data_IF_468913222218
#
_entry.id   IF_468913222218
#
_cell.length_a   1.000
_cell.length_b   1.000
_cell.length_c   1.000
_cell.angle_alpha   90.00
_cell.angle_beta   90.00
_cell.angle_gamma   90.00
#
_symmetry.space_group_name_H-M   'P 1'
#
loop_
_entity.id
_entity.type
_entity.pdbx_description
1 polymer ?
#
# COMPACT_ATOMS: atom_id res chain seq x y z
N UNK A 1 20.28 -21.56 -0.07
CA UNK A 1 19.21 -19.96 -0.83
C UNK A 1 19.32 -19.34 -0.14
N UNK A 2 19.80 -17.69 -0.07
CA UNK A 2 18.78 -16.37 0.30
C UNK A 2 17.14 -16.59 -0.10
N UNK A 3 16.24 -16.55 0.60
CA UNK A 3 15.12 -16.70 0.08
C UNK A 3 14.86 -15.16 -0.14
N UNK A 4 15.56 -14.22 0.48
CA UNK A 4 14.94 -13.13 0.49
C UNK A 4 15.63 -12.63 -1.61
N UNK A 5 16.89 -12.88 -1.86
CA UNK A 5 17.63 -12.90 -3.28
C UNK A 5 16.23 -12.00 -4.27
N UNK A 6 14.89 -13.34 -4.15
CA UNK A 6 13.98 -13.06 -5.25
C UNK A 6 12.84 -12.22 -5.21
N UNK A 7 12.98 -11.81 -4.13
CA UNK A 7 12.07 -10.29 -2.98
C UNK A 7 12.12 -9.33 -4.55
N UNK A 8 11.41 -8.87 -5.15
CA UNK A 8 11.81 -7.36 -6.09
C UNK A 8 10.81 -6.76 -5.50
N UNK A 9 10.87 -5.08 -5.85
CA UNK A 9 9.76 -4.27 -6.50
C UNK A 9 9.97 -3.52 -7.62
N UNK A 10 9.59 -2.87 -8.47
CA UNK A 10 9.55 -2.23 -9.48
C UNK A 10 8.39 -1.81 -9.41
N UNK A 11 8.59 0.49 -9.84
CA UNK A 11 7.89 0.85 -9.94
C UNK A 11 8.24 2.19 -10.02
N UNK A 12 7.26 3.82 -10.40
CA UNK A 12 7.42 4.67 -10.33
C UNK A 12 6.84 5.38 -9.10
N UNK A 13 7.31 6.37 -8.34
CA UNK A 13 7.43 7.13 -7.21
C UNK A 13 7.27 8.73 -7.80
N UNK A 14 6.83 9.69 -6.41
CA UNK A 14 6.93 10.93 -6.39
C UNK A 14 8.41 11.18 -6.39
N UNK A 15 9.71 10.58 -6.04
CA UNK A 15 10.65 11.02 -6.26
C UNK A 15 11.77 10.87 -7.20
N UNK A 16 11.24 9.92 -7.91
CA UNK A 16 11.75 9.59 -9.59
C UNK A 16 11.08 10.70 -10.59
N UNK A 17 9.53 10.69 -11.01
CA UNK A 17 8.43 11.10 -12.06
C UNK A 17 7.98 12.47 -11.31
N UNK A 18 7.58 13.18 -11.89
CA UNK A 18 6.81 14.14 -11.93
C UNK A 18 4.95 13.36 -12.07
N UNK A 19 4.10 14.38 -11.90
CA UNK A 19 2.72 14.18 -11.82
C UNK A 19 2.16 13.33 -12.84
N UNK A 20 2.59 14.41 -14.20
CA UNK A 20 2.35 13.87 -15.47
C UNK A 20 2.92 12.11 -15.71
N UNK A 21 3.98 12.44 -15.68
CA UNK A 21 4.63 10.55 -16.00
C UNK A 21 3.85 9.89 -14.50
N UNK A 22 3.85 9.60 -13.39
CA UNK A 22 2.70 9.00 -12.77
C UNK A 22 1.57 9.17 -13.31
N UNK A 23 1.13 9.66 -13.81
CA UNK A 23 -0.28 9.90 -14.52
C UNK A 23 0.01 8.30 -15.66
N UNK A 24 0.86 8.62 -15.92
CA UNK A 24 1.01 7.07 -17.10
C UNK A 24 0.79 5.75 -16.80
N UNK A 25 1.14 5.93 -15.78
CA UNK A 25 1.53 4.58 -14.89
C UNK A 25 0.56 4.25 -13.65
N UNK A 26 -0.43 5.66 -13.73
CA UNK A 26 -1.78 4.72 -12.77
C UNK A 26 -2.21 4.10 -13.46
N UNK A 27 -3.20 3.36 -12.60
CA UNK A 27 -3.94 2.11 -13.04
C UNK A 27 -5.26 2.42 -12.28
N UNK A 28 -6.52 2.32 -13.65
CA UNK A 28 -7.38 2.08 -13.14
C UNK A 28 -8.01 0.63 -12.61
N UNK A 29 -9.45 0.48 -12.03
CA UNK A 29 -9.75 -0.31 -11.26
C UNK A 29 -10.12 -1.78 -12.34
N UNK A 30 -10.10 -1.41 -13.94
CA UNK A 30 -10.60 -2.22 -15.12
C UNK A 30 -8.87 -2.90 -15.36
N UNK A 31 -8.10 -1.52 -15.47
CA UNK A 31 -6.31 -2.09 -15.71
C UNK A 31 -5.85 -2.63 -14.30
N UNK A 32 -6.46 -2.02 -13.48
CA UNK A 32 -5.70 -3.54 -11.98
C UNK A 32 -6.10 -4.33 -12.58
N UNK A 33 -7.40 -4.86 -12.59
CA UNK A 33 -7.92 -6.52 -12.61
C UNK A 33 -7.69 -7.11 -13.68
N UNK A 34 -7.37 -6.32 -15.40
CA UNK A 34 -6.38 -7.22 -16.07
C UNK A 34 -4.86 -7.51 -15.83
N UNK A 35 -4.73 -6.67 -15.06
CA UNK A 35 -3.10 -6.86 -14.82
C UNK A 35 -2.76 -8.27 -13.72
N UNK A 36 -3.94 -8.15 -12.71
CA UNK A 36 -3.73 -9.75 -11.98
C UNK A 36 -4.21 -10.95 -12.46
N UNK A 37 -5.25 -10.48 -13.78
CA UNK A 37 -5.74 -11.68 -14.58
C UNK A 37 -4.11 -12.32 -15.15
N UNK A 38 -3.59 -11.53 -15.68
CA UNK A 38 -2.73 -11.64 -16.86
C UNK A 38 -1.35 -12.54 -15.64
N UNK A 39 -1.23 -11.99 -15.04
CA UNK A 39 0.06 -12.39 -13.40
C UNK A 39 -0.20 -13.71 -13.28
N UNK A 40 -1.82 -14.11 -13.07
CA UNK A 40 -2.02 -15.15 -12.72
C UNK A 40 -1.75 -16.72 -13.88
N UNK A 41 -2.36 -16.18 -15.51
CA UNK A 41 -2.37 -16.55 -16.41
C UNK A 41 -0.19 -16.94 -16.86
N UNK A 42 0.28 -15.96 -16.77
CA UNK A 42 1.67 -16.29 -15.92
C UNK A 42 2.27 -16.90 -15.45
N UNK A 43 1.43 -17.84 -14.28
CA UNK A 43 1.80 -18.05 -13.48
C UNK A 43 2.63 -17.54 -12.19
N UNK A 44 2.55 -16.14 -12.31
CA UNK A 44 3.60 -15.22 -10.96
C UNK A 44 3.30 -15.64 -9.59
N UNK A 45 4.24 -16.22 -8.90
CA UNK A 45 3.75 -16.92 -7.93
C UNK A 45 3.28 -16.06 -6.70
N UNK A 46 4.13 -14.90 -7.12
CA UNK A 46 3.70 -14.02 -5.08
C UNK A 46 3.58 -12.72 -5.97
N UNK A 47 2.83 -11.33 -5.56
CA UNK A 47 2.76 -10.21 -6.73
C UNK A 47 1.49 -10.00 -5.91
N UNK A 48 1.74 -8.34 -5.48
CA UNK A 48 0.79 -7.38 -4.69
C UNK A 48 1.22 -5.97 -5.92
N UNK A 49 0.77 -5.37 -6.14
CA UNK A 49 0.79 -3.86 -6.75
C UNK A 49 0.13 -2.53 -5.40
N UNK A 50 0.99 -1.57 -5.33
CA UNK A 50 0.53 -0.86 -4.78
C UNK A 50 0.17 0.73 -5.52
N UNK A 51 -0.86 0.86 -5.56
CA UNK A 51 -1.39 1.35 -6.72
C UNK A 51 -1.79 3.27 -6.05
N UNK A 52 -1.08 4.15 -5.81
CA UNK A 52 -1.48 5.72 -5.25
C UNK A 52 -1.24 6.45 -5.83
N UNK A 53 -1.57 7.78 -5.34
CA UNK A 53 -1.37 9.21 -6.03
C UNK A 53 0.42 9.80 -6.12
N UNK A 54 0.63 8.59 -5.31
CA UNK A 54 2.44 8.72 -5.46
C UNK A 54 3.23 8.13 -5.57
N UNK A 55 2.72 6.72 -6.60
CA UNK A 55 3.42 5.89 -6.54
C UNK A 55 2.52 4.37 -6.94
N UNK A 56 2.97 3.84 -8.26
CA UNK A 56 2.51 2.74 -8.56
C UNK A 56 3.21 1.56 -8.43
N UNK A 57 3.92 0.78 -7.85
CA UNK A 57 4.22 -0.58 -7.74
C UNK A 57 3.98 -1.84 -7.97
N UNK A 58 4.39 -3.12 -8.66
CA UNK A 58 4.73 -4.07 -8.23
C UNK A 58 5.93 -4.65 -7.33
N UNK A 59 5.51 -5.81 -6.38
CA UNK A 59 5.88 -5.83 -5.06
C UNK A 59 5.85 -7.49 -5.14
N UNK A 60 6.93 -8.55 -5.85
CA UNK A 60 6.83 -10.24 -5.30
C UNK A 60 7.97 -10.20 -5.37
N UNK A 61 7.61 -11.89 -5.47
CA UNK A 61 9.22 -12.27 -6.07
C UNK A 61 8.82 -13.16 -7.08
N UNK A 62 10.17 -13.14 -7.88
CA UNK A 62 10.01 -12.95 -9.36
C UNK A 62 11.59 -13.74 -9.96
N UNK A 63 12.09 -14.78 -10.47
CA UNK A 63 13.38 -14.47 -11.14
C UNK A 63 13.54 -13.46 -12.08
N UNK A 64 12.72 -13.12 -12.62
CA UNK A 64 13.00 -11.93 -14.43
C UNK A 64 12.12 -10.58 -13.68
N UNK A 65 12.74 -9.66 -13.65
CA UNK A 65 12.45 -8.38 -13.49
C UNK A 65 11.77 -7.85 -13.90
N UNK A 66 11.86 -8.50 -15.68
CA UNK A 66 10.89 -8.06 -16.84
C UNK A 66 9.95 -8.16 -16.71
N UNK A 67 9.28 -9.38 -16.74
CA UNK A 67 7.89 -9.97 -16.25
C UNK A 67 7.34 -8.53 -15.64
N UNK A 68 7.43 -8.00 -14.04
CA UNK A 68 6.81 -6.96 -13.64
C UNK A 68 6.51 -5.94 -14.59
N UNK A 69 7.64 -5.26 -15.14
CA UNK A 69 7.98 -4.30 -15.96
C UNK A 69 7.19 -4.58 -16.99
N UNK A 70 7.25 -5.53 -17.82
CA UNK A 70 6.39 -5.48 -19.16
C UNK A 70 4.38 -5.78 -19.03
N UNK A 71 4.24 -6.13 -17.50
CA UNK A 71 3.24 -6.11 -16.92
C UNK A 71 2.35 -4.48 -16.77
N UNK A 72 3.29 -4.09 -16.13
CA UNK A 72 3.07 -2.51 -16.09
C UNK A 72 2.94 -2.19 -16.78
N UNK A 73 4.11 -1.64 -17.42
CA UNK A 73 3.87 -0.92 -18.89
C UNK A 73 2.63 -1.68 -19.73
N UNK A 74 2.48 -3.13 -19.98
CA UNK A 74 1.36 -3.25 -20.88
C UNK A 74 -0.26 -3.08 -20.18
N UNK A 75 -0.55 -2.86 -19.10
CA UNK A 75 -1.24 -2.37 -18.67
C UNK A 75 -1.55 -0.75 -18.10
N UNK A 76 -0.75 -0.19 -18.18
CA UNK A 76 -0.82 1.26 -17.52
C UNK A 76 -0.86 1.84 -19.44
N UNK A 77 -0.77 3.26 -18.83
CA UNK A 77 -0.46 4.10 -20.18
C UNK A 77 1.25 4.66 -20.49
N UNK A 78 1.50 4.06 -19.70
CA UNK A 78 3.63 4.54 -20.08
C UNK A 78 4.01 2.81 -20.99
N UNK A 79 4.88 3.36 -21.15
CA UNK A 79 5.63 2.53 -22.19
C UNK A 79 7.06 2.28 -21.27
N UNK A 80 7.59 1.28 -21.62
CA UNK A 80 8.96 0.78 -21.29
C UNK A 80 10.24 1.86 -21.54
N UNK A 81 10.32 2.92 -22.03
CA UNK A 81 11.33 3.95 -22.04
C UNK A 81 10.93 4.51 -20.89
N UNK A 82 9.97 4.86 -20.94
CA UNK A 82 9.77 5.87 -19.95
C UNK A 82 9.40 5.53 -18.65
N UNK A 83 9.55 4.38 -18.48
CA UNK A 83 9.67 3.54 -17.25
C UNK A 83 11.43 2.99 -16.86
N UNK A 84 11.79 2.77 -18.04
CA UNK A 84 13.60 2.99 -17.99
C UNK A 84 14.33 4.15 -17.64
N UNK A 85 13.83 5.42 -17.72
CA UNK A 85 13.79 6.60 -17.46
C UNK A 85 14.03 7.39 -16.21
N UNK A 86 12.39 6.63 -15.65
CA UNK A 86 12.00 7.46 -14.35
C UNK A 86 11.53 6.32 -13.21
N UNK A 87 11.65 5.16 -14.09
CA UNK A 87 11.25 3.99 -13.24
C UNK A 87 12.66 3.16 -12.06
N UNK A 88 12.35 2.62 -11.25
CA UNK A 88 12.89 2.10 -10.29
C UNK A 88 13.09 0.76 -10.38
N UNK A 89 13.97 0.03 -10.03
CA UNK A 89 14.13 -1.86 -9.45
C UNK A 89 14.80 -1.67 -7.93
N UNK A 90 14.34 -2.62 -7.07
CA UNK A 90 14.89 -2.82 -5.89
C UNK A 90 14.51 -4.23 -5.58
N UNK A 91 16.00 -5.11 -5.12
CA UNK A 91 15.93 -6.53 -4.90
C UNK A 91 16.40 -6.94 -3.78
N UNK A 92 16.02 -8.10 -3.37
CA UNK A 92 16.27 -8.81 -2.43
C UNK A 92 16.14 -8.12 -0.88
N UNK A 93 16.71 -7.85 0.18
CA UNK A 93 17.02 -7.31 1.50
C UNK A 93 16.56 -5.97 1.65
N UNK A 94 16.64 -5.50 -0.05
CA UNK A 94 16.68 -3.51 0.02
C UNK A 94 14.85 -3.77 -0.48
N UNK A 95 14.45 -4.64 -0.84
CA UNK A 95 12.97 -4.54 -1.39
C UNK A 95 11.89 -4.41 0.11
N UNK A 96 12.51 -5.41 1.11
CA UNK A 96 11.73 -5.71 2.39
C UNK A 96 11.82 -4.44 2.78
N UNK A 97 13.10 -3.78 2.86
CA UNK A 97 13.21 -2.56 3.59
C UNK A 97 12.02 -1.84 2.93
N UNK A 98 12.46 -1.40 1.74
CA UNK A 98 11.73 -0.48 1.10
C UNK A 98 10.17 -0.92 1.13
N UNK A 99 9.48 -2.13 1.51
CA UNK A 99 8.00 -2.22 1.81
C UNK A 99 8.01 -1.62 3.34
N UNK A 100 8.83 -2.10 4.05
CA UNK A 100 8.80 -1.28 5.34
C UNK A 100 8.79 0.26 5.34
N UNK A 101 9.32 0.90 4.68
CA UNK A 101 9.81 2.67 4.73
C UNK A 101 8.10 3.23 4.13
N UNK A 102 7.85 2.30 3.15
CA UNK A 102 6.46 2.94 2.53
C UNK A 102 5.49 2.49 3.12
N UNK A 103 5.48 1.09 3.93
CA UNK A 103 3.97 1.26 4.73
C UNK A 103 4.08 1.48 6.15
N UNK A 104 5.10 2.20 6.42
CA UNK A 104 5.15 3.25 7.75
C UNK A 104 4.92 4.38 7.58
N UNK A 105 5.14 4.70 6.30
CA UNK A 105 5.26 6.65 6.02
C UNK A 105 6.65 6.93 6.31
N UNK A 106 7.46 6.32 6.39
CA UNK A 106 8.84 6.94 5.88
C UNK A 106 9.55 7.47 4.53
N UNK A 107 8.82 6.65 3.67
CA UNK A 107 9.35 6.72 2.50
C UNK A 107 7.26 7.44 1.74
N UNK A 108 7.09 8.55 2.38
CA UNK A 108 5.71 9.19 2.03
C UNK A 108 6.15 10.50 1.22
N UNK A 109 5.44 10.86 0.24
CA UNK A 109 5.60 12.81 0.12
C UNK A 109 5.38 13.33 1.66
N UNK A 110 4.36 13.21 2.17
CA UNK A 110 3.92 13.52 3.68
C UNK A 110 4.30 12.62 4.22
N UNK A 111 5.72 13.10 5.09
CA UNK A 111 6.03 12.28 6.20
C UNK A 111 5.38 12.03 7.12
N UNK A 112 5.23 10.25 7.50
CA UNK A 112 4.08 9.80 8.29
C UNK A 112 2.87 9.88 8.30
N UNK A 113 2.47 9.59 6.65
CA UNK A 113 1.29 9.49 6.02
C UNK A 113 0.94 7.83 6.46
N UNK A 114 0.12 7.64 7.09
CA UNK A 114 -0.09 5.85 7.33
C UNK A 114 -1.06 5.66 6.62
N UNK A 115 -1.89 6.40 5.87
CA UNK A 115 -2.94 5.61 4.85
C UNK A 115 -2.30 4.69 3.89
N UNK A 116 -1.65 4.59 3.77
CA UNK A 116 -0.50 3.85 2.67
C UNK A 116 -0.67 2.23 3.07
N UNK A 117 -0.83 2.16 4.85
CA UNK A 117 -0.84 1.14 5.29
C UNK A 117 -2.44 0.23 4.83
N UNK A 118 -3.37 1.49 5.05
CA UNK A 118 -4.65 0.83 4.40
C UNK A 118 -4.80 0.01 3.03
N UNK A 119 -4.08 1.10 2.03
CA UNK A 119 -3.92 0.96 0.94
C UNK A 119 -2.98 -0.48 0.31
N UNK A 120 -2.10 -1.09 1.29
CA UNK A 120 -1.26 -2.57 1.20
C UNK A 120 -1.95 -3.35 1.23
N UNK A 121 -2.83 -3.23 2.54
CA UNK A 121 -4.00 -3.65 2.95
C UNK A 121 -4.91 -4.66 2.26
N UNK A 122 -5.42 -3.51 1.37
CA UNK A 122 -6.39 -3.46 -0.01
C UNK A 122 -5.90 -4.26 -0.95
N UNK A 123 -4.49 -4.05 -1.10
CA UNK A 123 -3.53 -4.66 -2.58
C UNK A 123 -3.73 -6.04 -1.94
N UNK A 124 -3.16 -6.27 -1.21
CA UNK A 124 -2.60 -7.89 -0.45
C UNK A 124 -4.16 -8.69 -0.60
N UNK A 125 -5.30 -8.36 -0.07
CA UNK A 125 -6.53 -8.98 0.00
C UNK A 125 -6.71 -9.31 -1.50
N UNK A 126 -6.46 -8.23 -2.38
CA UNK A 126 -6.72 -8.25 -4.06
C UNK A 126 -5.87 -9.69 -4.58
N UNK A 127 -4.66 -9.60 -4.43
CA UNK A 127 -4.14 -10.41 -4.59
C UNK A 127 -4.17 -12.13 -4.02
N UNK A 128 -4.60 -11.77 -2.85
CA UNK A 128 -5.16 -13.25 -2.10
C UNK A 128 -6.31 -14.23 -2.70
N UNK A 129 -7.64 -12.87 -3.24
CA UNK A 129 -8.52 -13.57 -3.50
C UNK A 129 -8.45 -14.23 -5.07
N UNK A 130 -6.81 -13.94 -5.76
CA UNK A 130 -6.55 -14.82 -6.84
C UNK A 130 -5.69 -15.72 -6.72
N UNK A 131 -5.06 -15.85 -5.69
CA UNK A 131 -3.77 -17.26 -5.31
C UNK A 131 -2.58 -16.50 -6.18
N UNK A 132 -2.70 -14.90 -6.01
CA UNK A 132 -1.14 -14.10 -6.16
C UNK A 132 -0.12 -14.33 -4.72
N UNK A 133 -0.73 -14.69 -3.42
CA UNK A 133 -0.01 -14.25 -1.96
C UNK A 133 0.36 -15.97 -1.42
N UNK A 134 1.70 -16.09 -1.37
CA UNK A 134 2.28 -17.36 -0.66
C UNK A 134 2.07 -16.20 1.18
N UNK A 135 2.83 -17.59 1.94
CA UNK A 135 2.64 -17.48 3.19
C UNK A 135 4.31 -16.35 3.67
N UNK A 136 4.86 -16.64 2.20
CA UNK A 136 6.19 -15.15 2.62
C UNK A 136 5.71 -13.55 2.27
N UNK A 137 4.91 -13.41 1.62
CA UNK A 137 4.85 -11.92 0.97
C UNK A 137 3.55 -11.88 1.83
N UNK A 138 2.56 -12.98 2.95
CA UNK A 138 1.46 -12.52 3.59
C UNK A 138 2.20 -11.90 4.87
N UNK A 139 3.41 -12.70 5.24
CA UNK A 139 4.11 -12.39 6.43
C UNK A 139 4.88 -11.59 6.81
N UNK A 140 5.23 -10.59 5.22
CA UNK A 140 6.08 -9.49 4.95
C UNK A 140 5.05 -8.27 5.50
N UNK A 141 3.90 -8.80 4.74
CA UNK A 141 2.81 -7.77 5.00
C UNK A 141 2.10 -7.38 6.30
N UNK A 142 2.25 -8.54 6.93
CA UNK A 142 2.00 -8.24 8.25
C UNK A 142 2.11 -8.07 9.13
N UNK A 143 4.05 -8.12 9.35
CA UNK A 143 5.15 -7.34 10.06
C UNK A 143 5.49 -6.04 9.57
N UNK A 144 5.00 -5.74 8.14
CA UNK A 144 5.08 -3.76 7.90
C UNK A 144 3.53 -3.21 8.37
N UNK A 145 2.72 -4.30 9.07
CA UNK A 145 1.34 -3.39 9.60
C UNK A 145 1.67 -3.59 11.23
N UNK A 146 2.25 -4.79 11.52
CA UNK A 146 2.69 -4.37 13.11
C UNK A 146 3.82 -3.03 13.72
N UNK A 147 4.80 -2.85 12.17
CA UNK A 147 5.93 -1.87 12.64
C UNK A 147 5.03 -0.30 12.53
N UNK A 148 4.20 -0.42 11.36
CA UNK A 148 3.26 0.82 11.76
C UNK A 148 2.13 1.14 12.81
N UNK A 149 2.08 -0.09 13.30
CA UNK A 149 0.92 -0.12 14.70
C UNK A 149 2.18 0.71 15.99
N UNK A 150 3.24 0.12 15.80
CA UNK A 150 4.12 -0.07 16.57
C UNK A 150 5.05 1.92 16.68
N UNK A 151 5.30 2.34 15.13
CA UNK A 151 5.50 3.56 15.25
C UNK A 151 4.65 4.24 15.38
N UNK A 152 3.25 4.37 14.73
CA UNK A 152 2.20 5.00 15.54
C UNK A 152 1.96 5.32 16.96
N UNK A 153 1.86 4.46 17.74
CA UNK A 153 1.67 4.33 19.31
C UNK A 153 3.27 4.95 19.56
N UNK A 154 3.89 4.27 19.18
CA UNK A 154 5.43 4.78 19.81
C UNK A 154 6.16 5.81 19.92
N UNK A 155 5.55 6.81 18.96
CA UNK A 155 6.45 7.96 18.29
C UNK A 155 5.09 9.07 18.22
N UNK A 156 5.76 10.31 17.55
CA UNK A 156 4.80 11.31 17.25
C UNK A 156 5.10 11.84 15.70
N UNK A 157 5.10 10.34 14.72
CA UNK A 157 6.29 10.84 13.60
C UNK A 157 4.51 11.01 12.76
N UNK A 158 3.28 10.48 13.29
CA UNK A 158 1.84 11.01 12.70
C UNK A 158 0.50 11.80 13.57
N UNK A 159 1.75 12.66 14.39
CA UNK A 159 1.58 13.92 15.30
C UNK A 159 1.03 14.88 14.17
N UNK A 160 -0.26 15.59 14.32
CA UNK A 160 -0.73 16.58 12.99
C UNK A 160 -1.15 15.76 12.11
N UNK A 161 -1.67 16.41 11.04
CA UNK A 161 -2.56 16.05 9.81
C UNK A 161 -1.34 15.90 8.60
N UNK A 162 -1.43 13.96 8.80
CA UNK A 162 -0.60 13.57 7.56
C UNK A 162 -1.12 13.35 6.20
N UNK A 163 -2.39 13.75 6.24
CA UNK A 163 -2.49 13.29 4.52
C UNK A 163 -2.39 14.57 3.48
N UNK A 164 -2.93 14.63 2.30
CA UNK A 164 -3.17 15.21 1.29
C UNK A 164 -4.47 16.35 1.61
N UNK A 165 -5.49 15.42 1.82
CA UNK A 165 -6.58 16.38 2.10
C UNK A 165 -6.40 17.14 3.07
N UNK A 166 -5.84 17.05 4.54
CA UNK A 166 -5.11 17.94 5.54
C UNK A 166 -4.40 19.23 5.04
N UNK A 167 -3.55 18.74 4.23
CA UNK A 167 -2.73 19.82 3.70
C UNK A 167 -3.04 20.69 2.72
N UNK A 168 -4.36 19.97 1.72
CA UNK A 168 -4.85 20.96 0.99
C UNK A 168 -6.12 21.69 2.05
N UNK A 169 -6.57 21.41 2.73
CA UNK A 169 -7.24 22.82 3.62
C UNK A 169 -6.30 23.55 4.44
N UNK A 170 -5.28 23.35 4.61
CA UNK A 170 -3.95 23.78 5.45
C UNK A 170 -3.96 24.92 4.58
N UNK A 171 -3.86 24.63 3.10
CA UNK A 171 -3.29 25.54 2.22
C UNK A 171 -4.15 26.66 1.96
N UNK A 172 -5.73 26.23 2.08
CA UNK A 172 -6.85 26.70 1.64
C UNK A 172 -7.23 28.15 2.79
N UNK A 173 -6.54 27.92 4.38
CA UNK A 173 -6.57 28.85 5.48
C UNK A 173 -6.13 29.74 5.55
N UNK A 174 -4.70 29.02 4.86
CA UNK A 174 -3.14 30.38 4.88
C UNK A 174 -3.84 31.37 3.49
N UNK A 175 -4.23 30.66 2.58
CA UNK A 175 -4.26 31.56 1.37
C UNK A 175 -5.60 32.12 1.11
N UNK A 176 -6.63 32.24 1.95
CA UNK A 176 -7.95 32.51 1.50
C UNK A 176 -8.29 33.24 3.02
N UNK A 177 -8.47 34.57 2.44
CA UNK A 177 -9.35 35.46 3.69
C UNK A 177 -10.30 35.04 3.72
N UNK A 178 -10.85 35.05 5.54
CA UNK A 178 -12.75 34.65 6.06
C UNK A 178 -13.35 33.73 5.27
N UNK A 179 -12.02 32.40 5.08
CA UNK A 179 -13.00 31.30 4.94
C UNK A 179 -13.99 30.50 5.42
N UNK A 180 -14.57 30.78 6.51
CA UNK A 180 -15.76 30.74 6.87
C UNK A 180 -17.20 30.90 6.19
N UNK A 181 -17.06 32.11 5.21
CA UNK A 181 -17.87 32.87 4.62
C UNK A 181 -17.60 32.60 3.38
N UNK A 182 -16.94 31.52 2.81
CA UNK A 182 -16.80 31.57 1.39
C UNK A 182 -16.96 30.49 0.68
N UNK A 183 -17.33 30.31 -0.80
CA UNK A 183 -18.11 29.60 -0.90
C UNK A 183 -16.94 28.32 -1.65
N UNK A 184 -17.35 26.65 -1.11
CA UNK A 184 -16.26 26.06 -1.12
C UNK A 184 -16.95 24.64 -2.50
N UNK A 185 -16.59 24.37 -3.49
CA UNK A 185 -16.90 23.45 -4.08
C UNK A 185 -15.98 22.14 -4.59
N UNK A 186 -16.65 21.52 -3.94
CA UNK A 186 -15.90 19.74 -3.73
C UNK A 186 -16.50 18.67 -4.92
N UNK A 187 -15.67 19.43 -6.02
CA UNK A 187 -15.74 18.34 -7.07
C UNK A 187 -15.21 16.41 -6.72
N UNK A 188 -15.79 15.93 -6.94
CA UNK A 188 -15.34 14.27 -6.30
C UNK A 188 -15.11 14.00 -4.76
N UNK A 189 -16.11 12.98 -4.68
CA UNK A 189 -16.11 12.52 -3.40
C UNK A 189 -15.85 10.74 -2.88
N UNK A 190 -14.73 10.52 -3.98
CA UNK A 190 -13.84 9.27 -3.46
C UNK A 190 -12.93 9.92 -2.01
N UNK A 191 -12.27 8.63 -1.69
CA UNK A 191 -11.41 8.82 -0.48
C UNK A 191 -11.00 10.40 -0.01
N UNK A 192 -10.03 10.82 -1.16
CA UNK A 192 -9.36 12.01 -0.51
C UNK A 192 -10.53 13.15 -0.78
N UNK A 193 -11.39 13.15 -1.50
CA UNK A 193 -12.62 13.84 -0.98
C UNK A 193 -13.16 14.04 -0.18
N UNK A 194 -13.42 12.55 0.51
CA UNK A 194 -14.40 12.68 1.53
C UNK A 194 -13.44 13.13 2.41
N UNK A 195 -12.11 12.75 3.18
CA UNK A 195 -11.29 12.97 3.45
C UNK A 195 -10.74 15.00 3.79
N UNK A 196 -11.27 15.42 2.46
CA UNK A 196 -11.09 16.65 2.25
C UNK A 196 -12.27 17.52 3.00
N UNK A 197 -13.56 16.82 2.46
CA UNK A 197 -14.95 17.48 3.48
C UNK A 197 -14.57 17.31 4.88
N UNK A 198 -14.09 16.29 5.63
CA UNK A 198 -14.33 16.32 7.02
C UNK A 198 -13.08 17.14 7.59
N UNK A 199 -12.09 17.27 6.82
CA UNK A 199 -11.25 18.45 7.42
C UNK A 199 -11.21 19.60 7.17
N UNK A 200 -12.30 20.36 6.25
CA UNK A 200 -13.08 22.09 5.67
C UNK A 200 -14.02 22.14 6.93
N UNK A 201 -14.91 20.72 7.44
CA UNK A 201 -15.68 21.51 8.15
C UNK A 201 -14.97 21.05 9.74
N UNK A 202 -13.80 20.70 9.97
CA UNK A 202 -13.17 20.53 10.98
C UNK A 202 -12.74 21.73 11.48
N UNK A 203 -11.77 22.21 10.54
CA UNK A 203 -10.94 23.30 10.56
C UNK A 203 -11.25 24.97 10.04
N UNK A 204 -11.95 24.61 9.50
CA UNK A 204 -12.62 26.12 8.67
C UNK A 204 -13.87 26.80 8.87
N UNK A 205 -14.85 25.76 10.05
CA UNK A 205 -16.02 25.90 10.58
C UNK A 205 -16.95 27.19 9.05
N UNK A 206 -16.81 26.21 7.66
CA UNK A 206 -17.40 26.38 6.96
C UNK A 206 -18.44 26.30 6.95
N UNK A 207 -19.84 27.04 6.52
CA UNK A 207 -21.19 26.06 6.12
C UNK A 207 -21.69 26.30 4.64
N UNK A 208 -20.81 27.06 3.72
CA UNK A 208 -20.98 27.46 2.20
C UNK A 208 -20.41 26.26 1.49
N UNK A 209 -20.63 24.84 1.69
CA UNK A 209 -19.46 23.43 1.45
C UNK A 209 -20.82 22.82 0.51
N UNK A 210 -20.34 23.07 -0.90
CA UNK A 210 -20.87 22.21 -2.02
C UNK A 210 -20.67 20.99 -2.50
N UNK A 211 -21.06 19.95 -2.14
CA UNK A 211 -20.38 18.48 -2.64
C UNK A 211 -20.90 18.76 -4.36
N UNK A 212 -20.53 18.27 -5.54
CA UNK A 212 -20.41 17.68 -6.51
C UNK A 212 -19.99 16.57 -6.94
N UNK A 213 -20.94 15.36 -7.60
CA UNK A 213 -20.01 14.19 -7.98
C UNK A 213 -20.71 13.56 -9.07
N UNK A 214 -20.30 13.03 -9.84
CA UNK A 214 -21.00 12.52 -11.01
C UNK A 214 -21.74 11.46 -10.82
N UNK A 215 -22.01 10.75 -9.65
CA UNK A 215 -22.80 9.77 -8.73
C UNK A 215 -23.64 10.43 -7.87
N UNK A 216 -24.76 11.22 -8.10
CA UNK A 216 -25.26 11.97 -6.91
C UNK A 216 -25.35 11.04 -5.71
N UNK A 217 -26.21 10.18 -5.92
CA UNK A 217 -26.24 9.41 -4.34
C UNK A 217 -25.15 8.94 -3.82
N UNK A 218 -24.14 8.86 -3.96
CA UNK A 218 -22.65 8.90 -3.51
C UNK A 218 -22.49 10.35 -2.55
N UNK A 219 -23.09 11.01 -3.01
CA UNK A 219 -23.02 12.86 -2.28
C UNK A 219 -23.58 12.84 -1.49
N UNK A 220 -24.74 12.47 -1.42
CA UNK A 220 -25.97 12.76 -0.38
C UNK A 220 -25.67 11.91 0.57
N UNK A 221 -25.02 10.49 0.19
CA UNK A 221 -24.60 9.64 1.28
C UNK A 221 -23.47 10.06 2.19
N UNK A 222 -22.96 10.88 2.14
CA UNK A 222 -22.00 11.95 2.49
C UNK A 222 -22.90 13.07 3.62
N UNK A 223 -23.44 13.78 2.54
CA UNK A 223 -24.68 14.73 3.45
C UNK A 223 -25.36 14.53 4.32
N UNK A 224 -26.18 13.44 4.73
CA UNK A 224 -26.80 12.58 5.54
C UNK A 224 -25.20 12.78 7.02
N UNK A 225 -24.10 12.92 6.71
CA UNK A 225 -22.86 12.65 7.92
C UNK A 225 -22.14 14.16 8.30
N UNK A 226 -22.62 14.73 7.36
CA UNK A 226 -22.02 16.30 7.24
C UNK A 226 -22.85 17.75 6.68
N UNK A 227 -22.83 18.38 7.78
CA UNK A 227 -23.55 19.88 6.85
C UNK A 227 -22.96 20.17 5.87
N UNK A 228 -23.39 19.75 4.67
CA UNK A 228 -23.10 20.29 3.73
C UNK A 228 -24.35 20.18 2.23
N UNK A 229 -23.98 20.86 0.97
CA UNK A 229 -24.75 21.00 0.10
C UNK A 229 -24.66 19.90 -0.76
N UNK A 230 -25.47 19.12 -1.70
CA UNK A 230 -25.12 18.42 -2.23
C UNK A 230 -26.32 19.22 -4.03
N UNK A 231 -25.22 19.19 -4.94
CA UNK A 231 -25.12 19.56 -6.38
C UNK A 231 -25.54 18.51 -7.16
N UNK A 232 -26.55 18.85 -8.07
CA UNK A 232 -26.28 17.97 -9.41
C UNK A 232 -25.33 17.78 -10.14
N UNK A 233 -24.46 16.74 -10.92
CA UNK A 233 -23.75 17.44 -11.81
C UNK A 233 -24.06 18.47 -12.99
N UNK A 234 -25.41 18.49 -13.48
CA UNK A 234 -25.34 19.72 -14.18
C UNK A 234 -25.46 20.53 -13.65
N UNK A 235 -24.82 21.21 -12.60
CA UNK A 235 -25.00 22.42 -12.08
C UNK A 235 -23.68 22.93 -11.74
N UNK A 236 -22.60 21.71 -12.26
CA UNK A 236 -21.09 22.07 -11.44
C UNK A 236 -20.55 23.62 -12.12
N UNK A 237 -20.86 23.70 -13.59
CA UNK A 237 -20.56 24.92 -14.00
C UNK A 237 -21.43 26.38 -13.37
N UNK A 238 -22.67 26.49 -12.84
CA UNK A 238 -22.89 27.53 -12.32
C UNK A 238 -22.23 27.58 -10.90
N UNK A 239 -21.92 26.38 -10.51
CA UNK A 239 -21.58 26.48 -8.82
C UNK A 239 -19.93 27.37 -8.64
N UNK A 240 -18.93 26.57 -9.91
CA UNK A 240 -17.85 26.55 -9.77
C UNK A 240 -17.68 28.48 -10.00
N UNK A 241 -18.49 29.02 -10.89
CA UNK A 241 -18.73 30.23 -11.35
C UNK A 241 -19.16 31.34 -10.29
N UNK A 242 -19.49 30.60 -9.18
CA UNK A 242 -19.85 31.61 -8.04
C UNK A 242 -19.13 31.22 -6.74
N UNK A 243 -18.03 30.10 -6.96
CA UNK A 243 -17.16 29.98 -5.70
C UNK A 243 -16.01 30.67 -5.77
N UNK A 244 -15.61 30.79 -4.60
CA UNK A 244 -14.22 31.21 -4.18
C UNK A 244 -13.31 30.01 -4.03
N UNK A 245 -13.43 28.85 -4.14
CA UNK A 245 -12.26 27.44 -3.74
C UNK A 245 -13.35 26.53 -4.34
N UNK A 246 -12.23 25.79 -5.36
CA UNK A 246 -12.88 24.75 -6.32
C UNK A 246 -11.62 23.72 -5.64
N UNK A 247 -12.17 22.71 -5.00
CA UNK A 247 -11.34 21.43 -5.07
C UNK A 247 -11.99 20.15 -5.90
N UNK A 248 -10.97 19.97 -6.50
CA UNK A 248 -10.88 18.57 -7.81
C UNK A 248 -10.48 17.38 -6.92
N UNK A 249 -11.31 16.33 -6.72
CA UNK A 249 -10.64 15.09 -6.51
C UNK A 249 -11.51 13.81 -7.06
N UNK A 250 -11.08 14.03 -8.33
CA UNK A 250 -12.27 12.92 -9.09
C UNK A 250 -10.76 11.77 -9.53
N UNK A 251 -11.57 10.90 -10.14
CA UNK A 251 -10.89 9.36 -10.47
C UNK A 251 -10.81 9.25 -11.88
N UNK A 252 -10.77 10.16 -12.76
CA UNK A 252 -11.10 10.71 -14.58
C UNK A 252 -9.85 10.71 -14.89
N UNK A 253 -9.67 9.23 -15.75
CA UNK A 253 -7.96 9.49 -16.77
C UNK A 253 -8.19 10.71 -18.11
N UNK A 254 -8.91 11.84 -17.89
CA UNK A 254 -8.70 12.81 -18.39
C UNK A 254 -9.38 14.18 -17.72
N UNK A 255 -8.61 15.12 -18.04
CA UNK A 255 -9.63 16.69 -17.07
C UNK A 255 -10.51 16.42 -17.35
N UNK A 256 -11.45 17.07 -16.39
CA UNK A 256 -13.16 17.15 -15.89
C UNK A 256 -13.24 18.30 -15.95
N UNK A 257 -12.03 19.31 -15.43
CA UNK A 257 -12.45 20.77 -15.47
C UNK A 257 -11.58 21.50 -16.82
N UNK A 258 -12.37 21.68 -17.83
CA UNK A 258 -11.96 22.74 -19.14
C UNK A 258 -12.15 24.23 -18.85
N UNK A 259 -11.17 25.13 -19.59
CA UNK A 259 -11.38 26.24 -18.80
C UNK A 259 -12.56 26.81 -19.59
N UNK A 260 -13.59 25.71 -20.68
CA UNK A 260 -14.96 26.46 -20.97
C UNK A 260 -15.57 26.39 -19.49
N UNK A 261 -15.71 25.47 -18.49
CA UNK A 261 -16.29 25.44 -17.54
C UNK A 261 -16.07 26.59 -16.66
N UNK A 262 -14.92 27.41 -16.44
CA UNK A 262 -14.33 28.75 -15.75
C UNK A 262 -13.96 29.87 -16.48
N UNK A 263 -14.50 30.05 -17.54
CA UNK A 263 -14.96 30.94 -18.47
C UNK A 263 -14.80 32.22 -17.42
N UNK A 264 -16.43 31.88 -17.08
CA UNK A 264 -17.08 33.28 -16.38
C UNK A 264 -16.57 33.05 -14.68
N UNK A 265 -15.75 32.78 -14.22
CA UNK A 265 -15.37 32.66 -12.71
C UNK A 265 -14.37 33.79 -12.25
N UNK A 266 -15.14 34.38 -11.20
CA UNK A 266 -14.27 35.77 -10.39
C UNK A 266 -13.19 35.00 -10.12
N UNK A 267 -12.12 35.31 -9.06
CA UNK A 267 -11.24 35.30 -8.51
C UNK A 267 -10.97 33.62 -7.70
N UNK A 268 -10.72 32.63 -8.54
CA UNK A 268 -10.66 31.34 -7.99
C UNK A 268 -9.33 30.80 -7.72
N UNK A 269 -9.71 29.64 -6.61
CA UNK A 269 -8.76 28.98 -5.80
C UNK A 269 -8.55 27.73 -6.12
N UNK A 270 -8.09 26.71 -6.99
CA UNK A 270 -8.39 25.76 -7.60
C UNK A 270 -7.28 24.95 -6.86
N UNK A 271 -7.73 23.92 -6.25
CA UNK A 271 -6.95 22.72 -5.86
C UNK A 271 -7.13 21.49 -6.64
N UNK A 272 -6.45 21.42 -7.56
CA UNK A 272 -6.16 19.46 -8.28
C UNK A 272 -5.26 18.00 -7.00
N UNK A 273 -6.20 17.78 -6.55
CA UNK A 273 -6.08 16.62 -6.07
C UNK A 273 -6.05 15.23 -6.34
N UNK A 274 -6.38 15.36 -7.97
CA UNK A 274 -6.71 13.95 -8.81
C UNK A 274 -5.21 13.83 -9.66
N UNK A 275 -5.09 12.52 -9.33
CA UNK A 275 -4.11 11.92 -10.40
C UNK A 275 -4.57 10.60 -11.36
N UNK A 276 -4.22 10.94 -12.32
CA UNK A 276 -3.63 12.48 -13.22
C UNK A 276 -4.58 13.10 -12.91
N UNK A 277 -4.16 14.60 -13.80
CA UNK A 277 -4.82 15.77 -13.50
C UNK A 277 -5.63 16.13 -14.16
N UNK A 278 -6.79 16.56 -13.05
CA UNK A 278 -8.47 16.37 -13.63
C UNK A 278 -8.68 17.91 -13.97
N UNK A 279 -7.63 18.74 -13.76
CA UNK A 279 -7.73 20.41 -14.39
C UNK A 279 -6.89 20.62 -15.52
N UNK A 280 -7.38 20.97 -16.57
CA UNK A 280 -6.89 21.73 -17.66
C UNK A 280 -5.59 22.52 -17.38
N UNK A 281 -4.51 22.04 -18.36
CA UNK A 281 -2.84 22.82 -17.91
C UNK A 281 -3.58 24.49 -18.78
N UNK A 282 -4.02 24.98 -19.46
CA UNK A 282 -4.45 25.85 -20.18
C UNK A 282 -5.35 27.10 -19.12
N UNK A 283 -5.62 26.08 -18.30
CA UNK A 283 -6.47 27.11 -17.18
C UNK A 283 -5.61 28.14 -16.18
N UNK A 284 -3.94 27.65 -15.98
CA UNK A 284 -3.12 28.90 -15.75
C UNK A 284 -2.40 29.71 -16.19
N UNK A 285 -3.26 30.05 -17.47
CA UNK A 285 -3.14 30.98 -18.74
C UNK A 285 -3.94 32.57 -18.00
N UNK A 286 -4.72 32.30 -17.23
CA UNK A 286 -5.75 32.97 -16.40
C UNK A 286 -5.49 33.59 -15.72
N UNK A 287 -5.54 34.78 -15.27
CA UNK A 287 -5.03 35.65 -14.94
C UNK A 287 -5.63 36.08 -13.23
N UNK A 288 -7.24 35.28 -13.03
CA UNK A 288 -7.80 35.35 -12.26
C UNK A 288 -8.26 34.20 -11.21
N UNK A 289 -7.24 32.95 -12.48
CA UNK A 289 -7.16 31.71 -11.63
C UNK A 289 -6.07 31.21 -10.61
N UNK A 290 -6.31 30.80 -9.65
CA UNK A 290 -4.71 30.29 -9.12
C UNK A 290 -5.21 28.47 -9.12
N UNK A 291 -4.58 27.83 -9.91
CA UNK A 291 -4.07 26.25 -9.81
C UNK A 291 -3.33 26.00 -8.95
N UNK A 292 -3.38 25.09 -8.13
CA UNK A 292 -2.37 24.23 -7.11
C UNK A 292 -2.48 22.75 -6.94
N UNK A 293 -1.75 22.31 -7.50
CA UNK A 293 -1.33 20.40 -7.67
C UNK A 293 -1.06 19.76 -6.02
N UNK A 294 -1.10 18.93 -6.27
CA UNK A 294 -0.75 18.01 -5.32
C UNK A 294 0.45 18.14 -4.53
N UNK A 295 1.87 17.89 -5.59
CA UNK A 295 2.65 17.94 -5.50
C UNK A 295 3.42 19.36 -4.68
N UNK A 296 2.71 20.66 -5.11
CA UNK A 296 2.81 21.54 -4.22
C UNK A 296 2.14 21.80 -3.06
N UNK A 297 0.84 21.35 -2.94
CA UNK A 297 0.88 20.87 -1.51
C UNK A 297 1.48 20.01 -0.47
N UNK A 298 1.84 19.34 -0.91
CA UNK A 298 3.01 18.20 -0.24
C UNK A 298 3.84 19.22 0.28
N UNK A 299 4.57 20.33 0.15
CA UNK A 299 5.46 21.18 0.10
C UNK A 299 5.19 22.03 1.27
N UNK A 300 4.44 22.34 1.98
CA UNK A 300 3.96 23.22 2.41
C UNK A 300 3.38 23.13 4.02
N UNK A 301 3.89 21.96 4.31
CA UNK A 301 4.08 21.65 5.86
C UNK A 301 4.98 21.67 6.71
N UNK A 302 5.98 22.47 6.28
CA UNK A 302 7.54 22.12 6.80
C UNK A 302 7.27 22.53 8.16
N UNK A 303 7.23 23.34 9.04
CA UNK A 303 6.78 23.54 10.76
C UNK A 303 7.00 22.04 11.19
N UNK A 304 6.07 21.52 10.50
CA UNK A 304 5.31 20.07 10.95
C UNK A 304 6.34 18.80 10.82
N UNK A 305 6.81 19.35 9.89
CA UNK A 305 7.87 18.11 8.77
C UNK A 305 8.79 18.13 10.25
N UNK A 306 9.78 19.03 10.76
CA UNK A 306 10.72 18.74 11.31
C UNK A 306 10.73 18.47 12.43
N UNK A 307 9.34 18.72 13.62
CA UNK A 307 8.76 18.08 14.59
C UNK A 307 9.06 16.33 14.00
N UNK A 308 8.59 16.30 13.11
CA UNK A 308 7.87 14.73 12.39
C UNK A 308 9.75 13.92 12.41
N UNK A 309 10.68 14.74 11.72
CA UNK A 309 11.97 14.48 11.61
C UNK A 309 12.58 13.69 12.60
N UNK A 310 12.57 14.35 13.98
CA UNK A 310 13.23 13.91 15.36
C UNK A 310 12.83 12.97 15.34
N UNK A 311 12.00 12.22 15.13
CA UNK A 311 11.14 10.30 15.37
C UNK A 311 11.20 9.45 14.34
N UNK A 312 12.53 9.86 13.23
CA UNK A 312 12.51 9.24 12.07
C UNK A 312 13.65 8.05 12.81
N UNK A 313 14.84 8.27 13.79
CA UNK A 313 15.78 7.45 14.23
C UNK A 313 14.74 6.11 14.63
N UNK A 314 14.27 6.54 15.83
CA UNK A 314 13.07 5.37 16.91
C UNK A 314 11.97 5.01 16.00
N UNK A 315 11.55 5.70 14.59
CA UNK A 315 10.51 4.44 13.68
C UNK A 315 11.55 3.70 12.85
N UNK A 316 12.79 4.18 12.44
CA UNK A 316 13.99 3.36 11.55
C UNK A 316 14.27 1.88 12.56
N UNK A 317 14.38 2.07 14.03
CA UNK A 317 14.77 1.06 14.97
C UNK A 317 13.64 0.05 15.03
N UNK A 318 12.52 0.38 15.32
CA UNK A 318 11.26 -0.01 14.82
C UNK A 318 11.32 -1.10 13.75
N UNK A 319 11.37 -0.79 12.42
CA UNK A 319 11.59 -1.13 10.87
C UNK A 319 12.60 -2.07 11.07
N UNK A 320 13.69 -2.16 11.94
CA UNK A 320 14.98 -2.50 11.60
C UNK A 320 14.91 -3.86 12.38
N UNK A 321 14.23 -3.98 13.45
CA UNK A 321 13.84 -5.07 14.60
C UNK A 321 12.91 -5.93 13.47
N UNK A 322 12.15 -5.63 13.46
CA UNK A 322 10.91 -6.03 12.51
C UNK A 322 11.46 -6.81 11.32
N UNK A 323 12.50 -6.19 10.78
CA UNK A 323 12.99 -6.39 9.31
C UNK A 323 14.12 -8.15 9.76
N UNK A 324 14.62 -7.72 10.75
CA UNK A 324 15.55 -9.09 11.50
C UNK A 324 14.72 -10.16 12.09
N UNK A 325 13.34 -10.04 12.62
CA UNK A 325 12.43 -10.93 13.16
C UNK A 325 12.32 -11.66 11.71
N UNK A 326 11.73 -11.13 10.46
CA UNK A 326 10.88 -11.81 9.01
C UNK A 326 11.92 -12.02 8.42
N UNK A 327 13.30 -11.27 8.43
CA UNK A 327 14.71 -12.43 7.94
C UNK A 327 15.07 -14.01 8.57
N UNK A 328 14.42 -13.57 9.95
CA UNK A 328 14.64 -14.71 10.79
C UNK A 328 14.33 -16.04 10.48
N UNK A 329 12.63 -15.41 10.32
CA UNK A 329 11.38 -16.60 10.03
C UNK A 329 11.78 -16.94 8.69
N UNK A 330 12.10 -16.07 7.70
CA UNK A 330 12.22 -16.61 6.16
C UNK A 330 13.05 -17.55 6.12
N UNK A 331 14.49 -17.63 6.75
CA UNK A 331 15.21 -18.32 6.71
C UNK A 331 15.04 -19.64 7.57
N UNK A 332 14.62 -19.60 8.65
CA UNK A 332 13.90 -21.07 9.27
C UNK A 332 12.76 -21.64 8.17
N UNK A 333 11.95 -20.97 7.28
CA UNK A 333 11.23 -21.28 6.55
C UNK A 333 11.76 -22.79 5.19
N UNK A 334 12.77 -22.13 4.80
CA UNK A 334 13.46 -23.48 4.11
C UNK A 334 13.37 -25.46 4.85
N UNK A 335 13.19 -25.05 5.93
CA UNK A 335 13.31 -26.59 6.82
C UNK A 335 12.31 -26.72 6.90
N UNK A 336 10.81 -26.06 6.81
CA UNK A 336 9.51 -26.20 7.08
C UNK A 336 9.14 -28.25 6.25
N UNK A 337 9.46 -28.17 4.98
CA UNK A 337 9.58 -29.24 4.05
C UNK A 337 10.33 -30.57 5.28
N UNK A 338 11.58 -30.05 5.30
CA UNK A 338 12.41 -31.01 6.56
C UNK A 338 11.34 -31.70 7.58
N UNK A 339 10.72 -30.78 8.21
CA UNK A 339 10.18 -30.56 9.59
C UNK A 339 8.86 -31.24 9.47
N UNK A 340 8.18 -30.67 8.47
CA UNK A 340 7.09 -31.95 8.09
C UNK A 340 7.34 -32.89 7.52
N UNK A 341 8.04 -33.85 6.72
CA UNK A 341 8.54 -35.01 6.11
C UNK A 341 8.95 -36.01 7.83
N UNK A 342 9.62 -35.38 8.46
CA UNK A 342 9.86 -35.80 9.66
C UNK A 342 8.81 -36.12 10.90
N UNK A 343 7.98 -35.18 11.08
CA UNK A 343 6.61 -35.26 11.55
C UNK A 343 5.66 -36.51 10.94
N UNK A 344 5.39 -35.88 9.47
CA UNK A 344 5.04 -37.87 9.16
C UNK A 344 5.38 -38.58 9.15
N UNK A 345 6.94 -38.92 9.14
CA UNK A 345 7.86 -40.36 9.34
C UNK A 345 7.64 -40.87 10.59
N UNK A 346 7.45 -39.76 11.60
CA UNK A 346 7.13 -40.15 13.01
C UNK A 346 6.07 -40.32 13.49
N UNK A 347 5.11 -40.07 12.69
CA UNK A 347 3.43 -40.46 12.62
C UNK A 347 3.59 -41.82 12.52
N UNK A 348 3.98 -42.34 11.16
CA UNK A 348 3.73 -43.51 10.61
C UNK A 348 4.39 -44.54 11.17
N UNK A 349 6.06 -44.38 11.62
CA UNK A 349 6.79 -45.27 12.24
C UNK A 349 5.75 -46.03 13.60
N UNK A 350 5.40 -44.99 13.82
CA UNK A 350 4.26 -45.40 15.61
C UNK A 350 3.28 -46.36 15.02
N UNK A 351 2.44 -45.94 13.92
CA UNK A 351 1.38 -46.40 13.45
C UNK A 351 1.72 -47.97 13.08
N UNK A 352 2.70 -48.29 12.27
CA UNK A 352 3.32 -49.75 11.77
C UNK A 352 3.87 -50.46 13.24
N UNK A 353 4.47 -49.80 14.40
CA UNK A 353 5.17 -50.70 15.35
C UNK A 353 4.05 -50.88 16.25
N UNK A 354 2.86 -50.05 16.34
CA UNK A 354 1.81 -50.05 17.37
C UNK A 354 0.57 -50.71 17.06
N UNK A 355 0.65 -51.76 15.65
CA UNK A 355 -0.54 -53.03 15.65
C UNK A 355 -1.72 -53.43 16.11
N UNK A 356 -2.47 -52.74 16.92
CA UNK A 356 -3.37 -53.01 17.63
C UNK A 356 -4.12 -52.18 16.91
N UNK A 357 -5.42 -53.02 16.53
CA UNK A 357 -6.80 -52.79 15.63
C UNK A 357 -7.67 -52.13 15.62
N UNK A 358 -7.96 -52.04 16.94
CA UNK A 358 -9.31 -51.28 17.81
C UNK A 358 -8.88 -50.17 19.04
N UNK A 359 -7.90 -48.98 18.86
CA UNK A 359 -7.22 -47.72 19.87
C UNK A 359 -7.39 -46.61 19.01
N UNK A 360 -8.29 -45.89 18.87
CA UNK A 360 -8.26 -44.46 18.52
C UNK A 360 -7.39 -43.88 19.75
N UNK A 361 -7.53 -44.09 20.68
CA UNK A 361 -7.12 -43.28 21.93
C UNK A 361 -4.96 -43.67 21.40
N UNK A 362 -4.58 -44.51 20.89
CA UNK A 362 -2.85 -44.56 20.54
C UNK A 362 -2.53 -44.03 19.43
N UNK A 363 -3.80 -43.84 18.73
CA UNK A 363 -3.37 -42.21 17.51
C UNK A 363 -3.05 -41.53 17.78
N UNK A 364 -3.63 -41.01 18.81
CA UNK A 364 -4.36 -39.37 19.20
C UNK A 364 -2.69 -39.40 19.91
N UNK A 365 -2.83 -39.89 20.66
CA UNK A 365 -1.23 -39.78 21.47
C UNK A 365 -0.41 -39.69 20.60
N UNK A 366 -0.22 -40.41 19.64
CA UNK A 366 1.21 -40.71 18.72
C UNK A 366 0.96 -39.06 17.98
N UNK A 367 0.05 -39.14 17.52
CA UNK A 367 -0.06 -37.42 16.95
C UNK A 367 0.41 -36.36 17.91
N UNK A 368 -0.26 -36.37 19.03
CA UNK A 368 0.67 -35.10 20.44
C UNK A 368 1.57 -35.61 20.26
N UNK A 369 2.44 -36.89 20.31
CA UNK A 369 4.23 -36.76 20.58
C UNK A 369 4.90 -36.39 19.61
N UNK A 370 4.18 -36.79 18.48
CA UNK A 370 4.77 -36.51 17.53
C UNK A 370 4.96 -34.79 16.81
N UNK A 371 3.96 -34.15 17.50
CA UNK A 371 3.61 -32.66 17.37
C UNK A 371 4.70 -31.94 18.38
N UNK A 372 4.98 -32.67 19.62
CA UNK A 372 5.41 -32.08 20.48
C UNK A 372 7.13 -32.54 20.39
N UNK A 373 7.79 -33.63 19.33
CA UNK A 373 8.72 -33.87 19.14
C UNK A 373 9.52 -32.61 18.38
N UNK A 374 8.32 -32.41 17.21
CA UNK A 374 8.39 -31.68 16.10
C UNK A 374 8.73 -30.23 16.35
N UNK A 375 7.79 -30.07 17.34
CA UNK A 375 7.56 -28.58 18.35
C UNK A 375 9.03 -27.93 18.55
N UNK A 376 9.52 -29.46 19.80
CA UNK A 376 10.76 -28.65 20.74
C UNK A 376 11.76 -28.97 19.36
N UNK A 377 12.22 -29.49 18.50
CA UNK A 377 12.99 -29.60 17.20
C UNK A 377 12.74 -28.09 16.25
N UNK A 378 11.89 -27.55 16.38
CA UNK A 378 11.76 -26.46 15.47
C UNK A 378 12.15 -25.16 16.69
N UNK A 379 11.10 -25.27 17.86
CA UNK A 379 12.00 -24.56 18.82
C UNK A 379 13.89 -24.48 18.94
N UNK A 380 14.77 -25.40 19.24
CA UNK A 380 15.80 -25.83 19.35
C UNK A 380 16.36 -24.98 18.31
N UNK A 381 16.10 -25.21 16.90
CA UNK A 381 16.65 -24.68 15.32
C UNK A 381 16.34 -22.61 15.70
N UNK A 382 15.06 -22.56 16.09
CA UNK A 382 14.90 -20.93 16.66
C UNK A 382 15.79 -20.64 17.59
N UNK A 383 16.38 -21.33 18.83
CA UNK A 383 17.10 -20.90 19.74
C UNK A 383 18.14 -20.97 19.03
N UNK A 384 19.14 -21.88 18.31
CA UNK A 384 19.96 -22.04 17.88
C UNK A 384 20.60 -21.85 16.54
N UNK A 385 20.05 -20.73 15.68
CA UNK A 385 20.40 -20.73 14.52
C UNK A 385 21.66 -21.02 13.87
N UNK A 386 22.85 -20.88 14.79
CA UNK A 386 24.19 -21.69 13.93
C UNK A 386 24.46 -23.61 13.75
N UNK A 387 23.28 -23.99 14.68
CA UNK A 387 23.03 -25.03 14.65
C UNK A 387 22.10 -25.94 13.79
N UNK A 388 21.15 -25.19 12.78
CA UNK A 388 20.66 -25.44 12.21
C UNK A 388 21.16 -26.52 11.06
N UNK A 389 21.75 -26.23 10.22
CA UNK A 389 22.29 -27.07 9.21
C UNK A 389 22.76 -28.64 9.59
N UNK A 390 23.72 -28.78 10.75
CA UNK A 390 24.36 -29.73 11.54
C UNK A 390 22.95 -30.42 11.65
N UNK A 391 21.84 -30.14 12.71
CA UNK A 391 20.52 -30.68 12.96
C UNK A 391 19.80 -31.13 11.83
N UNK A 392 19.49 -29.89 11.08
CA UNK A 392 19.13 -31.13 9.50
C UNK A 392 19.35 -32.09 8.56
N UNK A 393 20.86 -31.96 8.79
CA UNK A 393 21.92 -33.19 8.28
C UNK A 393 21.14 -34.13 8.95
N UNK A 394 21.20 -34.13 10.54
CA UNK A 394 20.78 -35.60 11.07
C UNK A 394 19.45 -35.79 10.34
N UNK A 395 18.75 -35.11 11.11
CA UNK A 395 17.04 -34.98 10.58
C UNK A 395 17.17 -36.18 9.48
N UNK A 396 18.03 -35.97 8.18
CA UNK A 396 18.11 -36.10 6.91
C UNK A 396 18.47 -37.80 7.10
N UNK A 397 19.54 -37.77 7.72
CA UNK A 397 20.14 -38.93 8.04
C UNK A 397 19.20 -39.64 8.53
N UNK A 398 18.77 -39.37 9.89
CA UNK A 398 17.35 -40.61 10.40
C UNK A 398 16.32 -40.93 9.45
N UNK A 399 16.23 -39.81 8.66
CA UNK A 399 15.07 -40.19 7.30
C UNK A 399 14.98 -41.09 6.58
N UNK A 400 16.84 -41.07 6.29
CA UNK A 400 17.37 -42.02 5.11
C UNK A 400 18.04 -43.47 5.71
N UNK A 401 17.84 -43.49 6.60
CA UNK A 401 17.90 -44.72 7.55
C UNK A 401 17.31 -45.77 7.37
N UNK A 402 15.83 -45.75 6.92
CA UNK A 402 14.63 -46.09 7.16
C UNK A 402 13.91 -47.03 5.43
N UNK A 403 14.51 -45.90 4.66
CA UNK A 403 14.76 -46.36 2.98
C UNK A 403 15.70 -47.04 2.52
N UNK A 404 16.76 -47.59 3.15
CA UNK A 404 17.62 -48.15 3.03
C UNK A 404 17.30 -49.31 4.07
N UNK A 405 16.49 -50.21 4.62
CA UNK A 405 15.96 -51.43 5.57
C UNK A 405 14.94 -52.33 4.91
N UNK A 406 14.16 -52.05 3.62
CA UNK A 406 12.93 -52.24 2.83
C UNK A 406 13.57 -52.96 1.88
N UNK A 407 14.96 -53.11 1.28
CA UNK A 407 15.41 -53.91 0.31
C UNK A 407 15.92 -55.19 0.64
#
# INVERSE_FOLDING_TARGET
>A
MDNSKNCQVIGISYKNANLDTRGLFSLSDLQLHSLFLEAKEKKLDELMIINTCNRTEIFGWNNNTDDFINLLCKHSNGDIKTFEKYGYIISGKKAIKHLFKVGTGLDSQILGDFEIIGQIKQSLNRSKRLNLVSGRLERLVNSVIHASKRIKNQTKLSSGATSVAYASVQYIIKNVKNISKKKIVLFGIGKIGRNTCENLLKHTKNEHIVLINRTQEKAEKIALKFPVLVKPYGELTSEISNADVLIVATSSSNPTITKDLIFNSKNLLILDLSIPRNVETQINELNNIKVVHLDELSQITDSTIEKRKKHIPKAELIINSNIKDYILWLSQRKFSPTLKSFKEQVTQLKKEKLNCPHNNFFSDKAEEIAEKITGQVASFLKENPNKVPETIDLINKFLKVESNKNE
#
